data_IF_032714852053
#
_entry.id   IF_032714852053
#
_cell.length_a   1.000
_cell.length_b   1.000
_cell.length_c   1.000
_cell.angle_alpha   90.00
_cell.angle_beta   90.00
_cell.angle_gamma   90.00
#
_symmetry.space_group_name_H-M   'P 1'
#
loop_
_entity.id
_entity.type
_entity.pdbx_description
1 polymer ?
#
# COMPACT_ATOMS: atom_id res chain seq x y z
N UNK A 1 5.44 -6.60 11.02
CA UNK A 1 5.67 -6.62 9.31
C UNK A 1 7.23 -6.39 9.73
N UNK A 2 7.59 -5.16 9.70
CA UNK A 2 8.64 -4.54 9.12
C UNK A 2 9.64 -3.87 10.72
N UNK A 3 9.12 -3.86 11.83
CA UNK A 3 9.82 -3.62 12.73
C UNK A 3 11.28 -4.00 13.27
N UNK A 4 11.44 -5.64 12.03
CA UNK A 4 12.33 -6.56 12.62
C UNK A 4 13.21 -6.01 11.72
N UNK A 5 14.93 -5.86 11.95
CA UNK A 5 15.51 -5.98 11.03
C UNK A 5 16.03 -7.18 9.67
N UNK A 6 15.82 -8.36 10.40
CA UNK A 6 15.99 -9.59 9.38
C UNK A 6 14.60 -9.68 8.64
N UNK A 7 13.77 -9.10 8.79
CA UNK A 7 12.25 -9.17 8.01
C UNK A 7 12.32 -8.03 7.15
N UNK A 8 12.77 -6.86 7.36
CA UNK A 8 12.67 -5.87 6.57
C UNK A 8 14.54 -6.07 5.22
N UNK A 9 15.21 -6.66 5.57
CA UNK A 9 16.12 -7.50 5.29
C UNK A 9 15.50 -8.12 3.57
N UNK A 10 15.08 -9.63 4.15
CA UNK A 10 14.20 -9.86 3.18
C UNK A 10 13.26 -9.28 2.33
N UNK A 11 12.12 -8.46 2.86
CA UNK A 11 11.46 -7.99 1.89
C UNK A 11 11.78 -6.52 0.92
N UNK A 12 12.80 -6.06 1.66
CA UNK A 12 14.03 -5.35 0.46
C UNK A 12 14.55 -5.89 -0.75
N UNK A 13 14.86 -7.49 -0.10
CA UNK A 13 15.62 -8.31 -1.50
C UNK A 13 14.76 -9.08 -2.01
N UNK A 14 13.67 -8.98 -2.32
CA UNK A 14 12.39 -9.25 -2.76
C UNK A 14 11.80 -8.40 -3.86
N UNK A 15 11.89 -7.34 -2.83
CA UNK A 15 11.68 -5.83 -4.02
C UNK A 15 12.59 -5.70 -4.55
N UNK A 16 14.33 -6.17 -4.50
CA UNK A 16 15.23 -5.65 -5.26
C UNK A 16 15.22 -6.49 -6.33
N UNK A 17 15.03 -7.76 -6.21
CA UNK A 17 14.70 -9.15 -7.16
C UNK A 17 14.02 -8.59 -8.03
N UNK A 18 12.37 -8.69 -7.94
CA UNK A 18 11.61 -8.13 -8.68
C UNK A 18 11.75 -7.07 -9.74
N UNK A 19 12.00 -5.84 -8.95
CA UNK A 19 12.42 -4.85 -9.90
C UNK A 19 13.80 -4.91 -11.00
N UNK A 20 14.82 -5.79 -10.37
CA UNK A 20 15.61 -6.40 -11.39
C UNK A 20 14.91 -7.39 -12.84
N UNK A 21 13.45 -7.61 -12.52
CA UNK A 21 13.37 -8.32 -13.81
C UNK A 21 11.66 -7.48 -14.18
N UNK A 22 12.12 -5.97 -13.98
CA UNK A 22 11.00 -5.49 -14.16
C UNK A 22 9.77 -5.94 -13.72
N UNK A 23 9.30 -6.37 -12.70
CA UNK A 23 7.95 -6.66 -11.94
C UNK A 23 7.60 -5.43 -11.12
N UNK A 24 6.74 -5.28 -10.63
CA UNK A 24 5.89 -4.71 -10.21
C UNK A 24 5.33 -5.49 -9.04
N UNK A 25 5.62 -4.98 -7.70
CA UNK A 25 5.31 -5.23 -6.18
C UNK A 25 4.10 -4.73 -5.73
N UNK A 26 3.14 -6.10 -5.30
CA UNK A 26 1.91 -5.57 -4.13
C UNK A 26 2.69 -6.04 -2.92
N UNK A 27 2.33 -5.69 -1.84
CA UNK A 27 2.73 -5.66 -0.82
C UNK A 27 0.94 -5.90 0.21
N UNK A 28 1.02 -7.01 0.41
CA UNK A 28 -0.35 -7.35 1.46
C UNK A 28 -0.36 -7.33 2.73
N UNK A 29 -1.44 -7.45 3.76
CA UNK A 29 -0.99 -7.13 5.08
C UNK A 29 -0.72 -5.89 5.71
N UNK A 30 -1.03 -4.74 5.24
CA UNK A 30 -0.74 -3.54 5.40
C UNK A 30 -1.84 -3.06 6.05
N UNK A 31 -0.57 -2.98 7.51
CA UNK A 31 -2.30 -2.10 8.57
C UNK A 31 -1.47 -1.12 9.61
N UNK A 32 -0.69 -0.59 9.17
CA UNK A 32 -0.56 1.04 9.42
C UNK A 32 0.03 1.91 8.38
N UNK A 33 0.19 2.83 8.99
CA UNK A 33 0.87 3.73 7.57
C UNK A 33 2.31 4.18 7.61
N UNK A 34 2.93 3.72 8.64
CA UNK A 34 4.40 3.44 8.69
C UNK A 34 5.10 2.34 8.16
N UNK A 35 3.96 1.00 8.14
CA UNK A 35 4.87 -0.13 7.19
C UNK A 35 4.15 0.11 5.80
N UNK A 36 3.37 1.29 5.33
CA UNK A 36 3.40 1.57 4.34
C UNK A 36 4.22 2.44 3.76
N UNK A 37 4.64 3.51 4.57
CA UNK A 37 5.38 4.49 3.95
C UNK A 37 6.83 4.07 4.14
N UNK A 38 7.29 2.67 4.68
CA UNK A 38 8.67 1.95 4.55
C UNK A 38 8.54 1.03 3.35
N UNK A 39 7.49 -0.05 3.35
CA UNK A 39 7.41 -0.56 1.81
C UNK A 39 7.13 0.47 0.61
N UNK A 40 7.20 1.99 0.92
CA UNK A 40 7.12 2.90 -0.24
C UNK A 40 8.78 3.56 -0.59
N UNK A 41 9.31 3.32 0.19
CA UNK A 41 10.99 4.02 0.58
C UNK A 41 11.85 2.53 0.03
N UNK A 42 11.41 1.43 -0.04
CA UNK A 42 12.14 0.33 -0.72
C UNK A 42 11.92 0.05 -2.03
N UNK A 43 10.97 1.21 -2.68
CA UNK A 43 10.85 1.08 -3.93
C UNK A 43 9.39 0.11 -3.90
N UNK A 44 8.56 -0.71 -3.18
CA UNK A 44 7.08 -1.54 -3.36
C UNK A 44 6.11 -0.42 -4.00
N UNK A 45 5.59 -1.07 -5.20
CA UNK A 45 4.95 -0.10 -5.79
C UNK A 45 3.12 0.00 -5.54
N UNK A 46 2.54 -1.09 -4.87
CA UNK A 46 0.98 -0.99 -4.66
C UNK A 46 1.25 -2.01 -3.14
N UNK A 47 0.18 -1.51 -1.92
CA UNK A 47 -0.31 -2.10 -0.99
C UNK A 47 -1.57 -2.42 -0.57
N UNK A 48 -1.86 -3.40 -0.18
CA UNK A 48 -2.97 -4.02 0.29
C UNK A 48 -3.08 -4.04 1.54
N UNK A 49 -4.50 -3.58 2.51
CA UNK A 49 -4.15 -3.94 4.11
C UNK A 49 -5.40 -3.27 4.70
N UNK A 50 -5.51 -3.57 6.04
CA UNK A 50 -6.27 -2.70 6.61
C UNK A 50 -6.01 -1.31 7.12
N UNK A 51 -4.95 -1.14 7.21
CA UNK A 51 -4.63 0.77 6.72
C UNK A 51 -5.09 0.95 5.47
N UNK A 52 -5.50 0.42 4.83
CA UNK A 52 -6.38 1.13 3.55
C UNK A 52 -7.73 1.10 4.05
N UNK A 53 -8.35 -0.29 3.83
CA UNK A 53 -10.07 -0.46 3.79
C UNK A 53 -9.75 -2.36 4.54
N UNK A 54 -10.85 -2.35 5.16
CA UNK A 54 -11.43 -4.03 5.53
C UNK A 54 -11.75 -4.24 4.54
N UNK A 55 -11.63 -5.73 4.16
CA UNK A 55 -12.27 -6.57 3.21
C UNK A 55 -14.31 -6.20 3.10
N UNK A 56 -14.84 -5.86 2.41
CA UNK A 56 -15.71 -5.62 2.41
C UNK A 56 -16.77 -6.05 1.04
N UNK A 57 -18.21 -6.18 1.09
CA UNK A 57 -19.37 -6.56 0.02
C UNK A 57 -19.03 -5.21 -1.17
N UNK A 58 -19.33 -6.07 -2.33
CA UNK A 58 -19.22 -5.17 -3.72
C UNK A 58 -20.03 -4.18 -3.44
N UNK A 59 -21.41 -3.99 -2.52
CA UNK A 59 -21.96 -2.76 -3.00
C UNK A 59 -21.39 -1.77 -2.08
N UNK A 60 -20.82 -2.51 -0.64
CA UNK A 60 -20.10 -1.64 0.06
C UNK A 60 -18.53 -0.76 -0.73
N UNK A 61 -18.33 -1.79 -1.11
CA UNK A 61 -17.36 -1.12 -2.24
C UNK A 61 -17.49 0.15 -3.22
N UNK A 62 -18.29 0.11 -3.88
CA UNK A 62 -18.59 1.01 -4.62
C UNK A 62 -19.01 2.37 -3.77
N UNK A 63 -19.94 2.30 -2.29
CA UNK A 63 -20.03 3.77 -1.56
C UNK A 63 -18.51 3.79 -0.98
N UNK A 64 -17.38 2.93 -0.50
CA UNK A 64 -15.97 3.51 -0.16
C UNK A 64 -15.45 4.27 -1.12
N UNK A 65 -15.60 3.45 -2.56
CA UNK A 65 -14.82 4.12 -3.88
C UNK A 65 -15.44 5.78 -4.07
N UNK A 66 -16.97 5.85 -3.85
CA UNK A 66 -17.69 7.04 -4.27
C UNK A 66 -16.90 8.35 -3.01
N UNK A 67 -17.14 7.63 -2.05
CA UNK A 67 -16.21 8.96 -0.69
C UNK A 67 -14.63 8.93 -0.77
N UNK A 68 -14.31 8.23 -1.39
CA UNK A 68 -12.34 8.53 -1.63
C UNK A 68 -12.40 9.33 -2.38
N UNK A 69 -12.95 9.11 -4.05
CA UNK A 69 -13.00 10.21 -5.01
C UNK A 69 -13.23 11.10 -4.79
N UNK A 70 -13.94 11.62 -3.47
CA UNK A 70 -14.92 13.46 -2.79
C UNK A 70 -13.33 13.56 -2.07
N UNK A 71 -12.91 13.18 -1.48
CA UNK A 71 -11.43 13.09 -0.48
C UNK A 71 -10.14 14.22 -0.98
N UNK A 72 -10.20 13.23 -2.55
CA UNK A 72 -9.04 13.20 -3.53
C UNK A 72 -9.02 14.85 -4.51
N UNK A 73 -9.91 15.49 -4.43
CA UNK A 73 -9.95 16.60 -4.76
C UNK A 73 -9.29 17.68 -4.23
N UNK A 74 -7.95 18.49 -4.96
CA UNK A 74 -7.19 19.19 -4.79
C UNK A 74 -8.22 20.50 -4.16
N UNK A 75 -8.58 20.39 -3.21
CA UNK A 75 -9.61 22.41 -3.71
C UNK A 75 -8.98 23.03 -4.19
N UNK A 76 -9.19 23.78 -5.07
CA UNK A 76 -8.50 24.54 -5.87
C UNK A 76 -8.79 25.93 -5.15
N UNK A 77 -7.76 26.32 -4.80
CA UNK A 77 -7.67 27.42 -3.75
C UNK A 77 -8.33 28.45 -4.55
N UNK A 78 -9.68 29.21 -4.25
CA UNK A 78 -9.75 30.58 -4.66
C UNK A 78 -9.02 31.54 -4.28
#
# INVERSE_FOLDING_TARGET
MLTDRAHRAIVHGVITIASSFGCKVIAEGVESHEQCACLSDMGCHWAQGFYFARPMAVEDFYRWLQTREQTSQPQLAS
#
